data_IF_388366648973
#
_entry.id   IF_388366648973
#
_cell.length_a   1.000
_cell.length_b   1.000
_cell.length_c   1.000
_cell.angle_alpha   90.00
_cell.angle_beta   90.00
_cell.angle_gamma   90.00
#
_symmetry.space_group_name_H-M   'P 1'
#
loop_
_entity.id
_entity.type
_entity.pdbx_description
1 polymer ?
#
# COMPACT_ATOMS: atom_id res chain seq x y z
N UNK A 1 21.55 7.30 -17.01
CA UNK A 1 22.27 5.88 -16.94
C UNK A 1 22.94 5.43 -15.95
N UNK A 2 23.36 6.27 -14.82
CA UNK A 2 23.78 5.61 -13.61
C UNK A 2 23.03 5.20 -12.56
N UNK A 3 21.61 6.12 -12.28
CA UNK A 3 20.39 6.06 -11.77
C UNK A 3 19.76 4.53 -12.08
N UNK A 4 19.78 4.36 -13.15
CA UNK A 4 19.16 2.63 -13.92
C UNK A 4 19.99 2.02 -13.61
N UNK A 5 21.02 1.84 -13.74
CA UNK A 5 22.26 0.65 -13.68
C UNK A 5 22.07 0.69 -12.43
N UNK A 6 21.83 1.35 -11.63
CA UNK A 6 22.45 1.47 -9.86
C UNK A 6 20.99 0.74 -9.35
N UNK A 7 19.78 0.90 -9.82
CA UNK A 7 18.52 0.43 -9.16
C UNK A 7 17.94 -0.22 -10.38
N UNK A 8 17.82 -1.34 -11.29
CA UNK A 8 16.63 -1.47 -12.50
C UNK A 8 15.28 -1.42 -12.00
N UNK A 9 15.21 -1.26 -10.70
CA UNK A 9 14.18 -1.91 -10.02
C UNK A 9 12.99 -0.38 -9.84
N UNK A 10 13.54 0.52 -10.09
CA UNK A 10 13.27 1.87 -9.52
C UNK A 10 11.92 2.12 -11.01
N UNK A 11 10.88 2.85 -9.72
CA UNK A 11 9.29 2.83 -11.35
C UNK A 11 9.50 4.11 -11.96
N UNK A 12 9.01 3.99 -13.15
CA UNK A 12 8.84 4.93 -14.46
C UNK A 12 8.61 6.83 -13.48
N UNK A 13 7.71 6.79 -12.57
CA UNK A 13 7.20 7.81 -11.84
C UNK A 13 8.32 8.43 -10.79
N UNK A 14 9.27 7.35 -10.26
CA UNK A 14 10.20 7.66 -9.29
C UNK A 14 11.38 8.32 -10.24
N UNK A 15 11.44 7.09 -11.29
CA UNK A 15 12.66 7.51 -11.94
C UNK A 15 12.29 9.49 -13.09
N UNK A 16 11.26 9.35 -13.22
CA UNK A 16 11.12 10.74 -13.38
C UNK A 16 10.60 11.67 -12.43
N UNK A 17 10.46 11.06 -11.08
CA UNK A 17 10.86 12.33 -10.03
C UNK A 17 11.92 12.84 -9.97
N UNK A 18 13.24 11.56 -9.74
CA UNK A 18 14.65 11.88 -9.49
C UNK A 18 15.27 12.79 -10.49
N UNK A 19 14.52 12.90 -12.01
CA UNK A 19 15.26 13.70 -12.74
C UNK A 19 14.95 14.98 -12.99
N UNK A 20 13.58 15.62 -12.48
CA UNK A 20 13.14 16.93 -12.34
C UNK A 20 13.96 17.18 -10.38
N UNK A 21 14.08 16.63 -9.74
CA UNK A 21 14.32 16.26 -8.28
C UNK A 21 16.19 17.36 -8.94
N UNK A 22 16.80 16.36 -9.96
CA UNK A 22 18.14 16.83 -9.73
C UNK A 22 18.27 18.22 -10.92
N UNK A 23 17.39 18.09 -12.04
CA UNK A 23 17.16 19.52 -12.48
C UNK A 23 17.01 20.81 -11.96
N UNK A 24 15.59 21.00 -10.59
CA UNK A 24 15.61 21.24 -9.60
C UNK A 24 17.10 21.88 -8.66
N UNK A 25 17.80 20.82 -8.43
CA UNK A 25 19.01 21.31 -7.64
C UNK A 25 19.85 22.07 -8.67
N UNK A 26 19.97 21.70 -9.89
CA UNK A 26 20.83 22.62 -10.55
C UNK A 26 20.06 23.91 -10.82
N UNK A 27 18.81 24.39 -10.50
CA UNK A 27 18.76 25.59 -10.93
C UNK A 27 18.59 26.39 -9.51
N UNK A 28 19.16 25.87 -8.39
CA UNK A 28 19.97 26.17 -6.97
C UNK A 28 18.24 26.20 -6.02
N UNK A 29 17.74 24.79 -6.29
CA UNK A 29 16.63 24.23 -5.86
C UNK A 29 15.56 24.74 -5.27
N UNK A 30 14.72 25.45 -6.72
CA UNK A 30 13.73 26.00 -7.44
C UNK A 30 13.72 26.17 -8.57
N UNK A 31 12.91 25.61 -9.31
CA UNK A 31 13.03 25.74 -10.94
C UNK A 31 12.66 26.92 -11.11
N UNK A 32 13.62 27.58 -12.31
CA UNK A 32 13.36 28.57 -12.91
C UNK A 32 12.77 29.18 -13.83
N UNK A 33 12.10 27.96 -14.47
CA UNK A 33 11.39 27.82 -15.39
C UNK A 33 10.35 26.45 -15.50
N UNK A 34 9.44 26.24 -16.04
CA UNK A 34 8.79 24.56 -16.03
C UNK A 34 9.49 23.43 -16.59
N UNK A 35 9.50 22.55 -15.37
CA UNK A 35 10.45 21.37 -15.76
C UNK A 35 9.24 20.51 -15.68
N UNK A 36 9.16 19.63 -17.39
CA UNK A 36 8.45 18.28 -17.53
C UNK A 36 9.43 17.25 -17.74
N UNK A 37 9.17 16.14 -16.91
CA UNK A 37 9.79 14.52 -17.11
C UNK A 37 8.86 13.64 -18.26
N UNK A 38 9.37 13.07 -19.11
CA UNK A 38 8.39 11.57 -19.34
C UNK A 38 9.50 10.34 -19.30
N UNK A 39 9.06 9.37 -18.82
CA UNK A 39 9.78 8.44 -18.76
C UNK A 39 9.49 6.96 -18.81
N UNK A 40 9.98 6.41 -20.01
CA UNK A 40 9.30 5.16 -20.98
C UNK A 40 10.48 3.88 -20.47
N UNK A 41 10.01 2.70 -20.53
CA UNK A 41 11.22 1.87 -20.94
C UNK A 41 10.56 0.20 -20.20
N UNK A 42 11.34 -0.42 -21.09
CA UNK A 42 10.38 -1.92 -20.73
C UNK A 42 11.55 -2.64 -19.26
N UNK A 43 10.46 -3.32 -18.73
CA UNK A 43 10.77 -4.08 -17.39
C UNK A 43 9.89 -4.82 -16.95
N UNK A 44 10.11 -6.07 -16.33
CA UNK A 44 9.45 -7.11 -15.82
C UNK A 44 8.37 -6.29 -14.87
N UNK A 45 6.92 -6.32 -14.61
CA UNK A 45 6.39 -5.90 -13.79
C UNK A 45 6.45 -5.83 -12.66
N UNK A 46 6.22 -4.99 -11.47
CA UNK A 46 6.47 -5.13 -9.88
C UNK A 46 4.95 -5.36 -9.50
N UNK A 47 5.14 -6.52 -8.73
CA UNK A 47 4.18 -6.90 -7.52
C UNK A 47 3.90 -6.49 -6.63
N UNK A 48 2.85 -5.99 -5.85
CA UNK A 48 2.00 -5.82 -4.65
C UNK A 48 1.04 -6.63 -4.36
N UNK A 49 1.27 -7.03 -2.94
CA UNK A 49 0.33 -7.59 -2.44
C UNK A 49 -0.25 -6.46 -0.84
N UNK A 50 -1.38 -6.48 -1.26
CA UNK A 50 -2.26 -5.65 0.09
C UNK A 50 -3.29 -6.52 0.51
N UNK A 51 -2.80 -6.92 1.49
CA UNK A 51 -3.50 -7.91 2.21
C UNK A 51 -4.64 -7.25 3.39
N UNK A 52 -5.68 -7.48 3.83
CA UNK A 52 -6.60 -6.54 4.91
C UNK A 52 -7.87 -7.41 4.61
N UNK A 53 -8.53 -6.90 6.33
CA UNK A 53 -8.85 -8.01 7.18
C UNK A 53 -8.51 -8.96 7.43
N UNK A 54 -9.66 -9.98 8.74
CA UNK A 54 -9.17 -11.25 8.79
C UNK A 54 -9.69 -12.26 7.66
N UNK A 55 -9.93 -13.41 7.26
CA UNK A 55 -10.49 -14.36 6.56
C UNK A 55 -12.02 -14.66 7.24
N UNK A 56 -13.19 -15.07 6.40
CA UNK A 56 -14.20 -15.77 6.37
C UNK A 56 -13.87 -16.32 7.99
N UNK A 57 -13.31 -17.92 7.99
CA UNK A 57 -13.08 -18.39 8.53
C UNK A 57 -11.26 -18.85 8.94
N UNK A 58 -11.38 -19.51 10.50
CA UNK A 58 -10.16 -19.73 11.05
C UNK A 58 -9.44 -20.57 10.10
N UNK A 59 -10.05 -21.51 9.04
CA UNK A 59 -9.54 -22.62 8.63
C UNK A 59 -8.73 -22.00 7.08
N UNK A 60 -9.47 -20.81 6.80
CA UNK A 60 -8.67 -20.18 6.10
C UNK A 60 -7.28 -18.67 6.44
N UNK A 61 -6.72 -18.99 7.43
CA UNK A 61 -6.20 -18.10 7.95
C UNK A 61 -4.24 -18.91 7.90
N UNK A 62 -4.46 -20.15 7.56
CA UNK A 62 -3.19 -20.61 7.30
C UNK A 62 -3.07 -19.94 5.32
N UNK A 63 -4.31 -20.26 4.73
CA UNK A 63 -4.07 -19.88 3.71
C UNK A 63 -3.62 -18.22 3.06
N UNK A 64 -4.10 -17.48 4.17
CA UNK A 64 -3.82 -15.85 4.16
C UNK A 64 -2.22 -15.61 4.26
N UNK A 65 -2.37 -16.68 5.51
CA UNK A 65 -0.58 -16.54 5.72
C UNK A 65 0.21 -17.19 4.72
N UNK A 66 0.22 -18.23 4.18
CA UNK A 66 0.98 -18.53 3.03
C UNK A 66 0.79 -17.89 1.58
N UNK A 67 -0.18 -17.53 1.43
CA UNK A 67 -0.62 -16.05 0.30
C UNK A 67 0.30 -15.24 0.86
N UNK A 68 0.86 -14.67 1.51
CA UNK A 68 1.44 -13.41 2.15
C UNK A 68 2.55 -13.68 2.40
N UNK A 69 3.45 -14.94 2.89
CA UNK A 69 4.71 -15.16 3.34
C UNK A 69 5.30 -15.76 1.28
N UNK A 70 4.40 -16.48 0.41
CA UNK A 70 4.90 -16.99 -1.02
C UNK A 70 4.81 -15.97 -1.91
N UNK A 71 4.30 -14.45 -1.48
CA UNK A 71 4.30 -13.81 -2.85
C UNK A 71 5.33 -13.05 -3.79
N UNK A 72 5.60 -13.59 -4.66
CA UNK A 72 6.83 -12.74 -5.36
C UNK A 72 6.58 -10.98 -5.68
N UNK A 73 6.55 -10.30 -4.54
CA UNK A 73 6.51 -9.15 -4.70
C UNK A 73 6.77 -8.14 -2.89
N UNK A 74 6.07 -7.19 -3.74
CA UNK A 74 6.09 -6.28 -2.31
C UNK A 74 4.73 -6.89 -1.32
N UNK A 75 4.81 -6.83 -0.07
CA UNK A 75 3.70 -7.06 0.65
C UNK A 75 3.46 -6.78 1.81
N UNK A 76 2.06 -6.16 1.85
CA UNK A 76 1.41 -4.90 2.81
C UNK A 76 0.27 -6.20 3.57
N UNK A 77 0.69 -5.87 4.66
CA UNK A 77 -0.39 -6.41 5.34
C UNK A 77 -1.15 -4.85 6.32
N UNK A 78 -2.59 -4.55 6.11
CA UNK A 78 -3.49 -3.67 6.79
C UNK A 78 -4.52 -4.33 7.75
N UNK A 79 -4.24 -3.92 9.30
CA UNK A 79 -4.77 -4.21 10.09
C UNK A 79 -4.39 -5.05 11.22
N UNK A 80 -4.63 -4.87 12.40
CA UNK A 80 -4.17 -5.24 13.54
C UNK A 80 -4.28 -7.13 13.67
N UNK A 81 -6.18 -7.64 13.45
CA UNK A 81 -6.23 -8.82 13.33
C UNK A 81 -5.74 -9.37 12.58
N UNK A 82 -5.93 -8.90 11.03
CA UNK A 82 -5.12 -9.22 10.17
C UNK A 82 -3.52 -9.83 10.26
N UNK A 83 -2.71 -8.95 10.41
CA UNK A 83 -1.36 -8.77 11.21
C UNK A 83 -0.87 -9.97 11.78
N UNK A 84 -1.78 -9.80 13.32
CA UNK A 84 -1.38 -10.92 14.35
C UNK A 84 -2.02 -12.80 13.50
N UNK A 85 -2.77 -12.75 12.44
CA UNK A 85 -3.29 -13.84 12.17
C UNK A 85 -2.28 -14.68 11.44
N UNK A 86 -1.47 -13.60 10.63
CA UNK A 86 -0.27 -13.50 9.40
C UNK A 86 1.04 -14.46 10.67
N UNK A 87 1.23 -13.18 11.55
CA UNK A 87 2.14 -13.70 12.47
C UNK A 87 2.12 -15.16 13.26
N UNK A 88 0.75 -15.46 13.72
CA UNK A 88 0.86 -16.77 14.02
C UNK A 88 1.13 -17.43 13.73
N UNK A 89 0.56 -17.52 12.27
CA UNK A 89 0.45 -18.82 11.41
C UNK A 89 1.57 -19.26 10.85
N UNK A 90 2.89 -18.08 10.61
CA UNK A 90 4.15 -18.60 10.63
C UNK A 90 5.02 -17.98 10.97
N UNK A 91 4.48 -17.61 12.93
CA UNK A 91 5.55 -18.23 13.70
C UNK A 91 6.41 -16.93 13.63
N UNK A 92 5.88 -15.36 13.15
CA UNK A 92 6.61 -14.15 12.55
C UNK A 92 6.15 -13.21 13.78
N UNK A 93 7.00 -12.74 14.60
CA UNK A 93 6.27 -11.65 15.97
C UNK A 93 5.98 -10.46 15.18
N UNK A 94 4.60 -9.63 14.89
CA UNK A 94 5.15 -8.18 14.67
C UNK A 94 5.30 -7.60 15.52
N UNK A 95 6.07 -6.38 15.43
CA UNK A 95 6.68 -5.26 17.22
C UNK A 95 6.19 -4.05 15.85
N UNK A 96 5.81 -2.99 16.85
CA UNK A 96 5.43 -1.92 16.67
C UNK A 96 6.82 -0.87 16.44
N UNK A 97 6.85 -0.21 15.63
CA UNK A 97 7.59 0.83 14.85
C UNK A 97 6.97 2.24 15.69
N UNK A 98 8.40 2.81 16.52
CA UNK A 98 7.84 4.44 16.78
C UNK A 98 8.33 5.41 16.14
N UNK A 99 9.22 5.04 14.85
CA UNK A 99 10.25 5.95 14.17
C UNK A 99 9.34 6.91 13.23
N UNK A 100 7.49 6.44 13.03
CA UNK A 100 6.79 7.50 12.38
C UNK A 100 5.65 7.69 13.31
N UNK A 101 5.71 8.09 14.11
CA UNK A 101 4.77 8.99 14.76
C UNK A 101 3.70 10.20 14.82
N UNK A 102 2.27 9.58 13.94
CA UNK A 102 1.48 10.84 13.64
C UNK A 102 0.50 10.76 14.42
N UNK A 103 0.08 11.80 14.79
CA UNK A 103 -0.83 12.16 15.84
C UNK A 103 -2.77 11.76 15.19
N UNK A 104 -2.59 11.47 14.20
CA UNK A 104 -3.55 11.17 13.57
C UNK A 104 -4.05 10.21 13.05
N UNK A 105 -2.47 9.45 12.62
CA UNK A 105 -2.59 8.03 11.71
C UNK A 105 -1.46 7.26 12.78
N UNK A 106 -2.19 5.77 13.67
CA UNK A 106 -1.97 4.97 14.35
C UNK A 106 -0.10 4.97 13.58
N UNK A 107 0.81 3.70 14.69
CA UNK A 107 2.27 3.73 13.79
C UNK A 107 2.16 2.27 13.18
N UNK A 108 3.04 2.45 12.23
CA UNK A 108 3.20 0.91 11.59
C UNK A 108 4.05 0.02 12.11
N UNK A 109 3.66 -1.06 11.62
CA UNK A 109 4.67 -2.32 12.25
C UNK A 109 5.63 -3.11 11.62
N UNK A 110 6.17 -3.87 12.24
CA UNK A 110 7.53 -4.71 10.93
C UNK A 110 7.26 -5.93 11.57
N UNK A 111 7.23 -7.05 10.24
CA UNK A 111 7.19 -8.14 10.55
C UNK A 111 8.09 -8.73 9.43
N UNK A 112 8.84 -9.87 9.84
CA UNK A 112 10.06 -10.30 8.96
C UNK A 112 8.96 -10.78 7.46
N UNK A 113 9.82 -10.26 6.63
CA UNK A 113 8.76 -11.27 4.93
C UNK A 113 7.79 -10.17 4.81
N UNK A 114 7.49 -9.57 5.19
CA UNK A 114 6.35 -8.28 5.33
C UNK A 114 7.12 -6.91 5.23
N UNK A 115 6.98 -5.94 4.18
CA UNK A 115 7.23 -4.43 3.83
C UNK A 115 6.81 -3.43 4.83
N UNK A 116 5.19 -3.32 4.63
CA UNK A 116 4.65 -2.67 5.84
C UNK A 116 3.21 -3.30 6.25
N UNK A 117 3.64 -3.34 7.43
CA UNK A 117 1.96 -3.44 8.43
C UNK A 117 1.46 -2.34 8.84
N UNK A 118 0.52 -1.62 8.59
CA UNK A 118 -0.46 -0.81 9.28
C UNK A 118 -1.62 -1.45 9.58
N UNK A 119 -2.34 0.02 10.09
CA UNK A 119 -3.80 -0.17 10.41
C UNK A 119 -4.56 -0.47 9.37
N UNK A 120 -5.66 -1.01 9.99
CA UNK A 120 -6.65 -1.58 8.96
C UNK A 120 -7.37 -0.70 7.76
N UNK A 121 -8.63 -0.68 8.32
CA UNK A 121 -9.38 0.23 7.68
C UNK A 121 -9.24 1.94 7.43
N UNK A 122 -8.57 2.23 8.59
CA UNK A 122 -8.58 3.67 8.72
C UNK A 122 -7.05 4.11 7.88
N UNK A 123 -5.73 3.21 7.45
CA UNK A 123 -5.09 3.61 6.85
C UNK A 123 -5.72 3.68 5.23
N UNK A 124 -5.99 2.23 5.30
CA UNK A 124 -7.10 2.23 3.88
C UNK A 124 -7.62 3.74 3.23
N UNK A 125 -8.62 3.89 4.40
CA UNK A 125 -9.27 5.20 4.05
C UNK A 125 -8.60 6.33 4.19
N UNK A 126 -7.30 6.70 4.52
CA UNK A 126 -6.75 7.76 4.31
C UNK A 126 -6.13 7.23 2.78
N UNK A 127 -5.97 6.13 2.47
CA UNK A 127 -4.89 6.12 1.33
C UNK A 127 -6.38 7.05 -0.21
N UNK A 128 -7.34 6.04 0.18
CA UNK A 128 -8.71 6.99 -0.65
C UNK A 128 -8.46 7.64 -0.55
N UNK A 129 -8.83 8.99 0.44
CA UNK A 129 -8.79 10.13 0.44
C UNK A 129 -7.70 10.74 -0.31
N UNK A 130 -6.30 10.17 -0.32
CA UNK A 130 -4.91 10.65 -0.84
C UNK A 130 -5.10 10.42 -2.51
N UNK A 131 -5.51 9.22 -2.82
CA UNK A 131 -5.98 9.01 -4.13
C UNK A 131 -6.93 9.88 -4.81
N UNK A 132 -7.69 10.06 -4.32
CA UNK A 132 -9.36 11.01 -4.87
C UNK A 132 -8.59 12.60 -4.83
N UNK A 133 -7.82 12.90 -4.05
CA UNK A 133 -6.97 14.33 -4.02
C UNK A 133 -6.04 14.23 -4.41
N UNK A 134 -5.15 13.32 -5.45
CA UNK A 134 -4.14 13.44 -6.31
C UNK A 134 -2.89 13.71 -5.48
N UNK A 135 -2.89 13.63 -4.47
CA UNK A 135 -1.80 13.59 -3.26
C UNK A 135 -0.59 13.11 -3.18
N UNK A 136 0.72 13.96 -3.63
CA UNK A 136 1.90 13.23 -3.83
C UNK A 136 2.74 12.83 -2.63
N UNK A 137 2.40 11.49 -1.91
CA UNK A 137 3.27 11.17 -0.88
C UNK A 137 4.58 11.43 -0.63
N UNK A 138 5.24 12.20 -1.45
CA UNK A 138 6.40 12.10 -1.64
C UNK A 138 6.36 14.03 -0.93
N UNK A 139 5.57 14.35 -0.70
CA UNK A 139 5.35 15.98 0.05
C UNK A 139 4.77 15.51 1.08
N UNK A 140 4.32 14.54 1.84
CA UNK A 140 3.77 14.49 2.88
C UNK A 140 4.78 13.67 3.88
N UNK A 141 3.77 14.00 5.11
CA UNK A 141 5.24 13.25 6.34
C UNK A 141 4.76 11.57 5.89
N UNK A 142 5.80 11.26 6.83
CA UNK A 142 5.97 9.45 6.45
C UNK A 142 5.09 9.29 7.48
N UNK A 143 4.16 8.07 6.94
CA UNK A 143 3.29 7.46 8.15
C UNK A 143 2.56 6.28 7.00
N UNK A 144 1.72 5.33 7.96
CA UNK A 144 1.45 4.16 7.32
C UNK A 144 0.44 4.34 6.11
N UNK A 145 -0.36 5.55 6.10
CA UNK A 145 -0.66 6.02 4.75
C UNK A 145 -0.16 6.24 3.27
N UNK A 146 0.96 7.19 4.03
CA UNK A 146 1.95 7.92 2.69
C UNK A 146 2.67 6.79 2.55
N UNK A 147 3.49 5.81 3.47
CA UNK A 147 3.95 4.73 2.78
C UNK A 147 2.99 3.84 1.87
N UNK A 148 2.00 3.13 2.07
CA UNK A 148 1.30 2.94 2.00
C UNK A 148 0.47 2.84 -0.10
N UNK A 149 0.61 4.63 0.17
CA UNK A 149 0.34 5.06 -1.08
C UNK A 149 1.39 4.98 -1.83
N UNK A 150 2.59 4.97 -1.23
CA UNK A 150 3.89 5.06 -2.38
C UNK A 150 3.86 3.94 -2.68
N UNK A 151 3.77 2.86 -2.05
CA UNK A 151 3.70 1.20 -2.70
C UNK A 151 2.72 1.26 -3.72
N UNK A 152 1.73 1.47 -3.54
CA UNK A 152 0.59 1.09 -4.51
C UNK A 152 1.09 2.49 -5.97
N UNK A 153 1.71 3.01 -6.02
CA UNK A 153 1.86 4.28 -7.09
C UNK A 153 3.18 3.65 -7.45
N UNK A 154 4.17 3.03 -6.76
CA UNK A 154 5.37 2.61 -7.07
C UNK A 154 4.46 1.32 -7.86
N UNK A 155 3.76 0.55 -7.59
CA UNK A 155 3.71 -0.92 -8.40
C UNK A 155 3.04 -0.94 -9.43
N UNK A 156 3.29 -2.12 -10.12
CA UNK A 156 2.42 -2.04 -11.38
C UNK A 156 1.43 -3.37 -11.61
N UNK A 157 1.34 -4.30 -10.77
CA UNK A 157 0.25 -4.93 -10.25
C UNK A 157 0.08 -5.15 -9.36
N UNK A 158 -1.33 -4.81 -8.84
CA UNK A 158 -1.75 -5.08 -7.52
C UNK A 158 -2.87 -6.18 -7.28
N UNK A 159 -2.29 -6.57 -6.20
CA UNK A 159 -3.25 -8.03 -5.76
C UNK A 159 -3.57 -7.79 -4.08
N UNK A 160 -5.34 -7.80 -4.14
CA UNK A 160 -5.94 -7.17 -2.96
C UNK A 160 -6.36 -8.29 -2.33
N UNK A 161 -5.84 -8.95 -1.04
CA UNK A 161 -6.50 -9.67 -0.46
C UNK A 161 -7.50 -9.53 0.56
N UNK A 162 -8.58 -9.93 0.05
CA UNK A 162 -9.31 -9.03 1.61
C UNK A 162 -10.72 -9.99 2.12
N UNK A 163 -10.31 -10.16 3.61
CA UNK A 163 -10.54 -10.77 4.35
C UNK A 163 -12.19 -10.35 4.43
N UNK A 164 -12.91 -11.45 4.69
CA UNK A 164 -14.40 -11.42 4.66
C UNK A 164 -15.23 -11.47 6.04
N UNK A 165 -14.72 -11.82 6.93
CA UNK A 165 -14.79 -11.57 8.15
C UNK A 165 -15.59 -10.63 8.74
N UNK A 166 -16.93 -10.91 9.47
CA UNK A 166 -17.80 -9.92 9.89
C UNK A 166 -18.01 -9.76 11.32
N UNK A 167 -17.41 -8.97 11.84
CA UNK A 167 -17.11 -7.86 13.19
C UNK A 167 -18.29 -8.30 13.81
N UNK A 168 -18.79 -9.08 14.55
CA UNK A 168 -19.62 -9.61 15.68
C UNK A 168 -19.75 -8.50 16.61
N UNK A 169 -18.94 -7.48 16.61
CA UNK A 169 -18.97 -6.50 17.66
C UNK A 169 -19.96 -5.33 17.46
N UNK A 170 -20.67 -5.14 16.08
CA UNK A 170 -20.87 -3.96 15.52
C UNK A 170 -22.46 -4.59 14.84
N UNK A 171 -23.38 -4.78 15.92
CA UNK A 171 -24.67 -4.79 15.43
C UNK A 171 -25.12 -3.67 15.50
N UNK A 172 -25.05 -2.40 15.26
CA UNK A 172 -25.76 -0.96 15.11
C UNK A 172 -26.13 -1.30 13.51
N UNK A 173 -27.49 -1.08 13.40
CA UNK A 173 -28.07 -1.39 11.74
C UNK A 173 -27.89 0.05 11.27
N UNK A 174 -27.37 1.28 11.90
CA UNK A 174 -27.27 2.70 11.41
C UNK A 174 -25.74 2.31 11.12
N UNK A 175 -24.55 1.62 10.90
CA UNK A 175 -23.66 1.66 10.85
C UNK A 175 -23.29 0.79 9.58
N UNK A 176 -23.07 0.90 8.15
CA UNK A 176 -22.19 0.06 7.29
C UNK A 176 -21.74 -0.76 7.95
N UNK A 177 -21.82 -2.39 7.70
CA UNK A 177 -20.81 -3.34 8.24
C UNK A 177 -19.46 -2.76 7.59
N UNK A 178 -18.67 -3.35 9.08
CA UNK A 178 -17.60 -2.90 8.22
C UNK A 178 -16.85 -3.73 7.16
N UNK A 179 -17.36 -4.80 6.71
CA UNK A 179 -16.82 -5.47 5.76
C UNK A 179 -17.04 -4.97 4.27
N UNK A 180 -18.75 -4.35 4.46
CA UNK A 180 -19.26 -3.61 3.37
C UNK A 180 -17.84 -2.34 3.02
N UNK A 181 -17.58 -1.47 4.37
CA UNK A 181 -17.02 -0.79 3.90
C UNK A 181 -15.65 -1.46 3.76
N UNK A 182 -15.00 -2.02 4.21
CA UNK A 182 -13.51 -2.38 3.62
C UNK A 182 -13.59 -2.71 2.13
N UNK A 183 -15.10 -3.90 1.64
CA UNK A 183 -14.91 -3.83 0.49
C UNK A 183 -14.84 -3.15 -0.42
N UNK A 184 -15.91 -1.83 -0.18
CA UNK A 184 -16.17 -0.65 -1.08
C UNK A 184 -14.95 0.31 -1.21
N UNK A 185 -14.34 0.53 0.19
CA UNK A 185 -12.85 1.11 -0.06
C UNK A 185 -11.68 0.52 -1.00
N UNK A 186 -11.26 -1.50 -0.97
CA UNK A 186 -10.74 -1.83 -2.22
C UNK A 186 -11.38 -1.73 -3.36
N UNK A 187 -12.45 -1.72 -3.63
CA UNK A 187 -12.90 -1.49 -5.12
C UNK A 187 -12.98 -0.26 -5.59
N UNK A 188 -12.79 1.05 -5.00
CA UNK A 188 -12.70 2.25 -5.24
C UNK A 188 -11.21 2.52 -5.61
N UNK A 189 -10.45 2.37 -4.38
CA UNK A 189 -8.95 2.39 -4.29
C UNK A 189 -8.34 1.58 -6.12
N UNK A 190 -9.14 0.39 -6.27
CA UNK A 190 -8.58 -0.35 -7.10
C UNK A 190 -9.21 0.38 -8.70
N UNK A 191 -10.33 0.79 -8.62
CA UNK A 191 -10.59 1.72 -10.11
C UNK A 191 -9.69 3.25 -9.81
N UNK A 192 -9.51 3.91 -9.05
CA UNK A 192 -8.42 5.11 -9.36
C UNK A 192 -7.68 4.48 -9.44
N UNK A 193 -6.74 3.00 -9.45
CA UNK A 193 -5.43 3.18 -9.23
C UNK A 193 -4.97 2.27 -10.86
N UNK A 194 -6.30 1.92 -11.68
CA UNK A 194 -6.71 1.70 -12.85
C UNK A 194 -6.86 2.80 -14.20
N UNK A 195 -7.74 3.72 -13.45
CA UNK A 195 -8.05 4.81 -14.26
C UNK A 195 -7.72 6.03 -14.45
N UNK A 196 -6.49 6.17 -13.29
CA UNK A 196 -5.82 7.44 -13.09
C UNK A 196 -4.46 7.03 -13.12
N UNK A 197 -3.74 5.87 -12.72
CA UNK A 197 -2.52 5.18 -12.89
C UNK A 197 -1.95 4.53 -13.41
N UNK A 198 -3.10 3.97 -14.33
CA UNK A 198 -2.76 2.78 -15.22
C UNK A 198 -2.19 1.38 -14.50
N UNK A 199 -2.84 0.85 -13.99
CA UNK A 199 -1.89 -0.11 -12.29
C UNK A 199 -2.91 -1.37 -13.24
N UNK A 200 -2.66 -2.60 -13.09
CA UNK A 200 -3.50 -2.98 -13.39
C UNK A 200 -3.66 -4.07 -11.91
N UNK A 201 -5.06 -4.33 -11.70
CA UNK A 201 -5.70 -4.82 -10.08
C UNK A 201 -5.98 -6.29 -10.46
N UNK A 202 -5.96 -6.94 -9.25
CA UNK A 202 -6.58 -8.46 -8.97
C UNK A 202 -7.35 -8.37 -7.45
N UNK A 203 -8.59 -8.28 -7.05
CA UNK A 203 -9.27 -8.30 -6.04
C UNK A 203 -9.55 -9.90 -5.84
N UNK A 204 -9.35 -10.55 -4.63
CA UNK A 204 -9.61 -11.44 -3.90
C UNK A 204 -10.27 -11.45 -2.50
N UNK A 205 -11.02 -12.48 -2.32
CA UNK A 205 -11.97 -12.47 -0.73
C UNK A 205 -11.34 -14.08 -0.39
N UNK A 206 -11.04 -13.51 0.79
CA UNK A 206 -11.21 -14.82 1.62
C UNK A 206 -12.00 -15.27 3.36
#
# INVERSE_FOLDING_TARGET
RHLVRANPNLSARELARRIVDLATAKDGGTPRDDISCAVAYFRQPRHLLLATGPPFSEKSDIQMAETVAEFDGARLVCGGTTAAIVARELGRPVTMDLEFLDEDIPPISRMEGVNLVTEGTITVARVLDMLERDINPDHEPRNGATLALEYLLNSDLIHFLVGTRINEAHQDPNIPAELDLRRNLMKRIAALLEERHLKETRIQYI
#
